data_IF_027028644614
#
_entry.id   IF_027028644614
#
_cell.length_a   1.000
_cell.length_b   1.000
_cell.length_c   1.000
_cell.angle_alpha   90.00
_cell.angle_beta   90.00
_cell.angle_gamma   90.00
#
_symmetry.space_group_name_H-M   'P 1'
#
loop_
_entity.id
_entity.type
_entity.pdbx_description
1 polymer ?
#
# COMPACT_ATOMS: atom_id res chain seq x y z
N UNK A 1 -12.19 -1.02 -12.76
CA UNK A 1 -12.02 -0.37 -11.84
C UNK A 1 -10.64 -0.52 -12.40
N UNK A 2 -9.57 0.90 -12.29
CA UNK A 2 -8.43 0.83 -12.35
C UNK A 2 -7.55 0.26 -11.46
N UNK A 3 -6.65 -1.23 -11.34
CA UNK A 3 -6.33 -1.39 -10.57
C UNK A 3 -5.17 -0.51 -9.66
N UNK A 4 -5.65 -0.32 -8.54
CA UNK A 4 -4.32 0.63 -7.48
C UNK A 4 -3.10 -0.24 -7.22
N UNK A 5 -2.00 0.03 -7.68
CA UNK A 5 -0.50 -0.32 -7.55
C UNK A 5 -0.47 -0.37 -5.97
N UNK A 6 -0.46 0.72 -5.29
CA UNK A 6 -0.43 1.63 -4.14
C UNK A 6 -1.36 0.35 -2.65
N UNK A 7 -2.27 -0.50 -3.12
CA UNK A 7 -3.06 -1.14 -1.91
C UNK A 7 -2.44 -2.95 -2.21
N UNK A 8 -2.10 -3.13 -1.64
CA UNK A 8 -1.73 -4.72 -0.95
C UNK A 8 -3.24 -5.20 -0.45
N UNK A 9 -3.36 -6.49 -0.48
CA UNK A 9 -4.63 -7.42 0.03
C UNK A 9 -3.46 -8.06 1.16
N UNK A 10 -4.09 -8.76 2.10
CA UNK A 10 -3.44 -9.55 2.65
C UNK A 10 -4.93 -11.13 3.55
N UNK A 11 -4.28 -12.36 3.75
CA UNK A 11 -4.90 -13.17 4.31
C UNK A 11 -4.48 -13.54 5.90
N UNK A 12 -3.58 -12.25 6.16
CA UNK A 12 -3.02 -12.59 7.39
C UNK A 12 -3.42 -11.85 8.15
N UNK A 13 -3.86 -11.93 9.51
CA UNK A 13 -4.74 -11.27 10.41
C UNK A 13 -3.98 -10.26 11.53
N UNK A 14 -2.66 -10.65 11.53
CA UNK A 14 -2.43 -9.68 12.67
C UNK A 14 -1.28 -8.81 11.74
N UNK A 15 -0.43 -7.66 12.58
CA UNK A 15 0.11 -6.91 12.04
C UNK A 15 1.74 -6.87 11.98
N UNK A 16 2.03 -8.14 12.98
CA UNK A 16 3.20 -8.72 12.73
C UNK A 16 3.19 -9.99 12.07
N UNK A 17 2.99 -10.46 11.41
CA UNK A 17 2.73 -11.16 9.98
C UNK A 17 2.85 -10.13 8.95
N UNK A 18 1.61 -9.07 8.84
CA UNK A 18 2.18 -8.12 7.35
C UNK A 18 3.54 -7.26 7.43
N UNK A 19 3.74 -7.14 8.69
CA UNK A 19 5.30 -6.71 9.06
C UNK A 19 6.57 -7.68 9.07
N UNK A 20 5.99 -8.60 9.07
CA UNK A 20 7.29 -9.81 8.92
C UNK A 20 7.65 -10.04 7.40
N UNK A 21 6.16 -10.28 6.46
CA UNK A 21 6.65 -10.40 5.16
C UNK A 21 7.45 -8.30 4.69
N UNK A 22 6.90 -7.67 5.20
CA UNK A 22 7.57 -6.31 4.90
C UNK A 22 9.56 -6.51 4.99
N UNK A 23 10.16 -7.11 5.94
CA UNK A 23 10.99 -7.44 6.50
C UNK A 23 12.21 -8.65 5.60
N UNK A 24 11.23 -9.15 5.47
CA UNK A 24 12.02 -10.79 4.36
C UNK A 24 11.71 -10.71 2.87
N UNK A 25 10.88 -9.51 2.44
CA UNK A 25 10.29 -9.38 0.99
C UNK A 25 10.71 -7.81 0.70
N UNK A 26 10.43 -6.87 1.40
CA UNK A 26 10.56 -5.32 1.30
C UNK A 26 11.78 -4.59 0.76
N UNK A 27 11.85 -3.56 0.26
CA UNK A 27 13.31 -3.21 -0.02
C UNK A 27 13.52 -2.38 1.98
N UNK A 28 14.34 -2.96 2.19
CA UNK A 28 15.31 -2.43 3.81
C UNK A 28 13.97 -2.85 4.56
N UNK A 29 13.08 -3.73 4.43
CA UNK A 29 12.08 -4.34 5.19
C UNK A 29 11.03 -3.68 5.21
N UNK A 30 10.79 -2.35 3.98
CA UNK A 30 9.89 -1.89 4.12
C UNK A 30 8.47 -1.99 3.30
N UNK A 31 7.19 -2.03 3.01
CA UNK A 31 6.25 -2.37 2.62
C UNK A 31 5.84 -0.67 1.80
N UNK A 32 6.24 -0.31 0.83
CA UNK A 32 5.66 0.69 0.14
C UNK A 32 4.25 1.30 -0.43
N UNK A 33 3.59 -0.09 -0.43
CA UNK A 33 2.01 0.46 -0.54
C UNK A 33 1.69 1.20 0.74
N UNK A 34 0.42 1.85 0.23
CA UNK A 34 -0.24 3.38 1.16
C UNK A 34 -0.99 2.72 2.53
N UNK A 35 -1.71 1.29 1.73
CA UNK A 35 -2.66 0.44 3.01
C UNK A 35 -2.27 -1.01 2.21
N UNK A 36 -2.54 -1.91 3.62
CA UNK A 36 -2.75 -3.12 3.34
C UNK A 36 -4.08 -3.61 3.70
N UNK A 37 -4.55 -4.55 3.09
CA UNK A 37 -6.13 -4.41 3.30
C UNK A 37 -6.28 -5.88 3.38
N UNK A 38 -6.58 -6.55 4.77
CA UNK A 38 -6.67 -7.80 5.18
C UNK A 38 -8.19 -8.22 4.47
N UNK A 39 -8.41 -8.90 3.38
CA UNK A 39 -9.89 -9.26 2.59
C UNK A 39 -10.45 -10.01 3.72
N UNK A 40 -10.46 -10.84 4.76
CA UNK A 40 -11.61 -11.91 5.43
C UNK A 40 -11.92 -10.58 6.26
N UNK A 41 -11.73 -9.15 6.80
CA UNK A 41 -12.15 -8.37 7.65
C UNK A 41 -13.51 -7.44 7.09
N UNK A 42 -13.57 -7.45 5.40
CA UNK A 42 -14.58 -7.28 5.14
C UNK A 42 -15.65 -7.09 5.15
N UNK A 43 -16.69 -6.24 5.25
CA UNK A 43 -18.04 -6.99 5.29
C UNK A 43 -19.02 -6.04 5.35
N UNK A 44 -20.70 -6.33 4.18
CA UNK A 44 -20.96 -5.35 4.06
C UNK A 44 -22.49 -5.37 5.15
N UNK A 45 -22.56 -4.26 5.70
CA UNK A 45 -23.46 -3.75 6.50
C UNK A 45 -24.72 -3.02 5.66
N UNK A 46 -26.17 -3.45 6.17
CA UNK A 46 -27.14 -2.93 5.85
C UNK A 46 -27.24 -2.71 3.80
N UNK A 47 -26.80 -3.76 3.16
CA UNK A 47 -26.89 -3.87 2.26
C UNK A 47 -26.05 -3.02 1.21
N UNK A 48 -25.28 -1.55 1.73
CA UNK A 48 -24.69 -0.22 1.22
C UNK A 48 -23.33 0.17 2.08
N UNK A 49 -22.98 -0.85 3.34
CA UNK A 49 -21.67 -0.11 4.05
C UNK A 49 -21.05 -1.03 4.08
N UNK A 50 -19.69 -0.51 3.35
CA UNK A 50 -18.73 -1.60 4.04
C UNK A 50 -17.71 -1.12 4.65
N UNK A 51 -17.78 -2.34 5.94
CA UNK A 51 -17.16 -2.19 7.00
C UNK A 51 -15.55 -2.82 6.98
N UNK A 52 -14.66 -2.59 7.66
CA UNK A 52 -13.35 -3.16 8.14
C UNK A 52 -12.03 -2.92 8.81
N UNK A 53 -10.64 -2.82 8.54
CA UNK A 53 -9.52 -2.22 8.67
C UNK A 53 -8.62 -2.73 8.09
N UNK A 54 -7.92 -1.90 7.99
CA UNK A 54 -6.57 -1.96 7.25
C UNK A 54 -5.40 -1.50 7.88
N UNK A 55 -4.15 -2.08 7.71
CA UNK A 55 -2.62 -1.83 8.48
C UNK A 55 -2.42 -0.73 7.45
N UNK A 56 -1.65 0.30 8.38
CA UNK A 56 -0.79 0.97 7.09
C UNK A 56 0.30 1.04 7.59
N UNK A 57 1.18 0.67 6.54
CA UNK A 57 3.09 1.16 6.28
C UNK A 57 3.39 2.17 7.00
N UNK A 58 3.82 2.31 8.20
CA UNK A 58 4.05 3.81 8.50
C UNK A 58 4.94 4.28 7.77
N UNK A 59 5.88 3.74 7.65
CA UNK A 59 7.58 4.28 6.80
C UNK A 59 7.29 4.20 5.59
N UNK A 60 6.81 2.98 4.99
CA UNK A 60 6.58 3.07 3.76
C UNK A 60 5.97 4.07 2.93
N UNK A 61 4.27 4.28 3.58
CA UNK A 61 3.55 5.20 3.60
C UNK A 61 4.08 6.66 2.98
N UNK A 62 4.71 6.96 4.25
CA UNK A 62 5.61 8.22 4.27
C UNK A 62 6.57 8.86 3.59
N UNK A 63 7.38 7.78 2.97
CA UNK A 63 8.16 7.49 2.22
C UNK A 63 7.75 8.02 0.89
N UNK A 64 6.93 6.58 0.56
CA UNK A 64 6.09 7.21 -1.05
C UNK A 64 5.15 8.56 -0.93
N UNK A 65 4.75 8.86 -0.21
CA UNK A 65 3.70 10.22 0.04
C UNK A 65 5.15 11.47 -0.62
N UNK A 66 6.26 11.57 0.23
CA UNK A 66 6.79 12.60 0.38
C UNK A 66 7.97 12.78 -1.00
N UNK A 67 7.99 11.74 -2.07
CA UNK A 67 8.72 11.00 -2.95
C UNK A 67 7.77 11.73 -4.09
N UNK A 68 6.20 11.15 -4.05
CA UNK A 68 4.94 11.48 -4.68
C UNK A 68 4.84 12.82 -4.76
N UNK A 69 4.62 13.68 -3.51
CA UNK A 69 4.49 15.63 -3.51
C UNK A 69 6.08 15.76 -4.41
N UNK A 70 7.25 15.55 -4.01
CA UNK A 70 8.29 16.25 -4.77
C UNK A 70 8.17 15.60 -5.82
N UNK A 71 8.24 14.76 -6.67
CA UNK A 71 8.36 14.74 -7.75
C UNK A 71 6.95 15.32 -8.73
N UNK A 72 5.68 15.29 -7.83
CA UNK A 72 4.83 16.40 -8.43
C UNK A 72 4.68 17.81 -8.68
N UNK A 73 5.67 17.88 -7.50
CA UNK A 73 6.24 19.81 -7.40
C UNK A 73 7.51 20.02 -8.91
N UNK A 74 7.51 19.09 -9.32
CA UNK A 74 8.54 19.44 -10.26
C UNK A 74 8.24 19.13 -11.72
N UNK A 75 7.48 17.99 -11.51
CA UNK A 75 7.02 17.44 -12.68
C UNK A 75 5.50 16.74 -12.88
N UNK A 76 4.49 18.30 -12.60
CA UNK A 76 2.97 17.88 -12.27
C UNK A 76 2.60 17.07 -13.37
N UNK A 77 2.93 17.14 -14.51
CA UNK A 77 1.74 16.19 -15.94
C UNK A 77 2.57 14.56 -15.47
N UNK A 78 4.10 14.70 -15.35
CA UNK A 78 4.56 13.28 -15.74
C UNK A 78 4.76 12.23 -14.05
N UNK A 79 5.07 12.58 -12.70
CA UNK A 79 4.91 12.39 -12.11
C UNK A 79 4.24 10.86 -11.71
N UNK A 80 3.86 10.73 -12.07
CA UNK A 80 2.88 9.47 -12.07
C UNK A 80 3.49 8.25 -12.57
N UNK A 81 4.18 8.54 -14.10
CA UNK A 81 4.94 7.85 -14.79
C UNK A 81 6.40 7.53 -13.78
N UNK A 82 6.92 8.44 -13.51
CA UNK A 82 8.25 8.71 -12.96
C UNK A 82 7.99 7.68 -11.28
N UNK A 83 7.01 7.73 -10.47
CA UNK A 83 6.93 6.90 -9.69
C UNK A 83 7.16 5.35 -9.46
N UNK A 84 6.89 4.69 -10.78
CA UNK A 84 7.07 3.56 -11.22
C UNK A 84 8.09 2.86 -11.38
N UNK A 85 8.92 3.70 -11.15
CA UNK A 85 10.57 3.16 -10.59
C UNK A 85 10.31 2.50 -9.50
N UNK A 86 9.48 2.77 -8.47
CA UNK A 86 9.01 2.57 -7.25
C UNK A 86 8.12 0.83 -7.13
N UNK A 87 7.57 0.70 -8.33
CA UNK A 87 6.71 -0.57 -8.99
C UNK A 87 6.87 -1.64 -7.99
N UNK A 88 8.59 -1.56 -8.30
CA UNK A 88 8.88 -3.07 -7.83
C UNK A 88 9.00 -3.45 -6.09
N UNK A 89 8.62 -2.63 -5.53
CA UNK A 89 8.10 -2.63 -4.44
C UNK A 89 6.96 -2.26 -3.67
N UNK A 90 5.98 -2.26 -4.87
CA UNK A 90 4.55 -2.21 -4.94
C UNK A 90 3.85 -3.17 -4.68
N UNK A 91 3.72 -4.11 -3.60
CA UNK A 91 3.01 -5.53 -3.55
C UNK A 91 1.48 -5.79 -4.00
N UNK A 92 1.26 -7.08 -4.43
CA UNK A 92 -0.10 -7.20 -4.86
C UNK A 92 -0.80 -7.91 -3.83
N UNK A 93 -0.05 -8.66 -2.97
CA UNK A 93 -0.31 -9.65 -1.49
C UNK A 93 1.02 -9.65 -0.76
N UNK A 94 0.55 -9.29 0.53
CA UNK A 94 1.33 -9.07 1.81
C UNK A 94 1.25 -10.23 2.55
#
# INVERSE_FOLDING_TARGET
MKENDRLARTYKRSANQVFSFGRDHGFYGRILNQTVIPHETLSIVGGTEITGFCFTPQDGNSLLSSVAISTWLLDPDTYEEKLQVLKPWFFEEV
#
